data_IF_203496641410
#
_entry.id   IF_203496641410
#
_cell.length_a   1.000
_cell.length_b   1.000
_cell.length_c   1.000
_cell.angle_alpha   90.00
_cell.angle_beta   90.00
_cell.angle_gamma   90.00
#
_symmetry.space_group_name_H-M   'P 1'
#
loop_
_entity.id
_entity.type
_entity.pdbx_description
1 polymer ?
#
# COMPACT_ATOMS: atom_id res chain seq x y z
N UNK A 1 -15.61 -6.67 7.89
CA UNK A 1 -17.05 -7.09 8.87
C UNK A 1 -17.03 -7.06 9.79
N UNK A 2 -18.74 -6.46 10.13
CA UNK A 2 -18.81 -5.93 11.63
C UNK A 2 -19.84 -7.27 12.06
N UNK A 3 -20.28 -8.23 13.28
CA UNK A 3 -20.91 -8.92 13.13
C UNK A 3 -22.20 -8.50 13.72
N UNK A 4 -22.30 -6.92 14.77
CA UNK A 4 -23.63 -6.83 15.50
C UNK A 4 -23.38 -5.43 15.59
N UNK A 5 -24.43 -4.38 16.06
CA UNK A 5 -24.97 -3.28 16.17
C UNK A 5 -23.91 -2.68 17.58
N UNK A 6 -24.02 -1.41 17.48
CA UNK A 6 -23.76 -1.25 19.07
C UNK A 6 -24.35 -1.33 20.06
N UNK A 7 -24.18 -1.65 20.83
CA UNK A 7 -24.97 -2.08 22.35
C UNK A 7 -26.31 -0.43 22.56
N UNK A 8 -27.42 -1.06 23.26
CA UNK A 8 -28.06 0.31 23.86
C UNK A 8 -27.57 -0.35 25.11
N UNK A 9 -28.06 0.84 25.71
CA UNK A 9 -28.10 1.29 27.31
C UNK A 9 -28.78 0.44 27.91
N UNK A 10 -28.41 -0.36 29.29
CA UNK A 10 -29.49 -1.43 29.61
C UNK A 10 -29.53 -2.74 29.71
N UNK A 11 -28.79 -3.46 28.56
CA UNK A 11 -28.45 -4.90 28.19
C UNK A 11 -27.35 -4.92 28.77
N UNK A 12 -27.41 -6.35 29.34
CA UNK A 12 -25.63 -7.14 29.57
C UNK A 12 -24.99 -6.69 28.43
N UNK A 13 -25.02 -6.71 27.42
CA UNK A 13 -24.00 -6.38 26.61
C UNK A 13 -23.40 -4.88 26.86
N UNK A 14 -24.05 -3.99 27.01
CA UNK A 14 -23.68 -2.86 26.90
C UNK A 14 -22.62 -2.91 28.30
N UNK A 15 -23.03 -3.46 29.81
CA UNK A 15 -22.43 -3.79 30.58
C UNK A 15 -21.43 -4.75 30.52
N UNK A 16 -21.05 -5.22 29.65
CA UNK A 16 -20.02 -5.84 28.90
C UNK A 16 -19.06 -5.38 28.92
N UNK A 17 -19.70 -4.41 27.47
CA UNK A 17 -18.94 -3.44 26.56
C UNK A 17 -17.63 -2.31 27.87
N UNK A 18 -18.62 -1.77 28.62
CA UNK A 18 -18.13 -0.68 29.84
C UNK A 18 -17.01 -1.69 30.80
N UNK A 19 -17.44 -2.89 31.10
CA UNK A 19 -16.27 -3.47 31.52
C UNK A 19 -15.00 -4.22 30.81
N UNK A 20 -15.19 -4.21 29.39
CA UNK A 20 -14.31 -4.25 28.67
C UNK A 20 -14.51 -4.02 27.05
N UNK A 21 -13.49 -2.98 26.83
CA UNK A 21 -13.81 -2.57 25.54
C UNK A 21 -13.24 -3.46 24.68
N UNK A 22 -12.08 -4.11 24.97
CA UNK A 22 -11.15 -4.79 24.03
C UNK A 22 -12.08 -6.36 23.56
N UNK A 23 -12.66 -6.52 24.68
CA UNK A 23 -13.68 -8.50 24.27
C UNK A 23 -14.67 -7.56 23.68
N UNK A 24 -15.54 -6.69 23.69
CA UNK A 24 -16.36 -5.76 22.74
C UNK A 24 -15.93 -5.21 21.43
N UNK A 25 -14.98 -4.86 21.23
CA UNK A 25 -14.54 -4.61 20.02
C UNK A 25 -14.21 -5.63 19.23
N UNK A 26 -13.28 -7.31 19.61
CA UNK A 26 -13.32 -7.68 18.94
C UNK A 26 -14.84 -8.81 18.62
N UNK A 27 -15.13 -9.01 19.74
CA UNK A 27 -17.02 -9.40 19.51
C UNK A 27 -17.25 -8.24 17.99
N UNK A 28 -17.22 -7.44 17.93
CA UNK A 28 -17.96 -6.70 17.13
C UNK A 28 -17.30 -7.24 15.51
N UNK A 29 -15.74 -7.07 15.27
CA UNK A 29 -15.15 -7.02 13.99
C UNK A 29 -14.96 -8.50 13.73
N UNK A 30 -14.46 -8.66 12.65
CA UNK A 30 -13.84 -10.14 12.03
C UNK A 30 -13.37 -10.96 12.69
N UNK A 31 -14.16 -12.51 12.97
CA UNK A 31 -13.43 -13.55 14.01
C UNK A 31 -12.10 -13.93 13.88
N UNK A 32 -11.33 -14.51 14.62
CA UNK A 32 -9.97 -14.97 14.57
C UNK A 32 -9.88 -15.68 13.20
N UNK A 33 -10.72 -16.85 13.29
CA UNK A 33 -10.07 -17.57 11.78
C UNK A 33 -10.35 -16.88 10.69
N UNK A 34 -11.49 -16.00 9.99
CA UNK A 34 -11.55 -15.19 8.96
C UNK A 34 -10.71 -13.93 8.80
N UNK A 35 -10.29 -13.31 10.29
CA UNK A 35 -8.72 -12.25 9.80
C UNK A 35 -7.73 -13.34 9.79
N UNK A 36 -7.18 -14.36 10.26
CA UNK A 36 -5.74 -15.08 9.60
C UNK A 36 -5.72 -14.92 8.28
N UNK A 37 -7.17 -15.89 7.27
CA UNK A 37 -7.21 -16.03 6.24
C UNK A 37 -7.19 -14.08 5.31
N UNK A 38 -7.92 -13.49 5.93
CA UNK A 38 -7.83 -12.10 4.74
C UNK A 38 -6.65 -11.70 5.64
N UNK A 39 -5.74 -12.43 6.35
CA UNK A 39 -4.40 -11.26 6.43
C UNK A 39 -3.54 -12.07 5.45
N UNK A 40 -3.60 -13.18 5.61
CA UNK A 40 -2.74 -14.25 4.48
C UNK A 40 -3.02 -13.61 3.02
N UNK A 41 -4.57 -13.39 2.63
CA UNK A 41 -4.60 -13.35 1.48
C UNK A 41 -4.08 -11.93 0.90
N UNK A 42 -4.38 -10.57 1.76
CA UNK A 42 -3.71 -9.80 1.83
C UNK A 42 -2.41 -9.37 1.66
N UNK A 43 -1.63 -10.54 2.47
CA UNK A 43 -0.28 -10.30 2.38
C UNK A 43 0.29 -10.94 1.29
N UNK A 44 -0.25 -11.70 0.57
CA UNK A 44 -0.43 -12.50 -1.12
C UNK A 44 0.00 -11.12 -2.00
N UNK A 45 -1.32 -10.41 -1.70
CA UNK A 45 -1.36 -9.26 -2.62
C UNK A 45 -0.71 -8.31 -2.49
N UNK A 46 -0.06 -8.20 -1.21
CA UNK A 46 0.59 -6.96 -0.99
C UNK A 46 2.45 -7.18 -1.90
N UNK A 47 2.56 -8.38 -1.98
CA UNK A 47 4.19 -8.47 -2.62
C UNK A 47 4.15 -8.08 -3.94
N UNK A 48 5.16 -7.65 -4.33
CA UNK A 48 5.94 -7.74 -5.75
C UNK A 48 6.45 -9.10 -5.88
N UNK A 49 6.40 -9.72 -7.13
CA UNK A 49 6.65 -10.59 -7.84
C UNK A 49 8.29 -10.12 -8.21
N UNK A 50 8.81 -11.26 -8.06
CA UNK A 50 10.67 -11.09 -8.53
C UNK A 50 10.96 -10.66 -9.99
N UNK A 51 10.24 -11.08 -10.99
CA UNK A 51 10.15 -10.72 -12.79
C UNK A 51 8.82 -9.81 -12.68
N UNK A 52 8.13 -8.30 -11.58
CA UNK A 52 7.36 -7.40 -12.11
C UNK A 52 8.21 -6.75 -13.08
N UNK A 53 7.38 -5.71 -13.98
CA UNK A 53 8.19 -5.11 -14.85
C UNK A 53 7.21 -3.68 -14.21
N UNK A 54 7.88 -2.93 -14.00
CA UNK A 54 7.54 -1.60 -13.45
C UNK A 54 7.22 -0.19 -14.36
N UNK A 55 6.67 0.73 -14.28
CA UNK A 55 6.09 1.73 -14.87
C UNK A 55 7.28 2.39 -15.99
N UNK A 56 8.79 2.42 -15.52
CA UNK A 56 9.64 3.07 -16.99
C UNK A 56 10.33 1.65 -17.53
N UNK A 57 9.66 0.24 -16.92
CA UNK A 57 10.31 -0.96 -18.04
C UNK A 57 9.45 -1.35 -18.64
N UNK A 58 10.43 -2.21 -19.46
CA UNK A 58 9.94 -3.38 -20.53
C UNK A 58 10.75 -4.41 -20.28
N UNK A 59 9.92 -5.82 -20.70
CA UNK A 59 10.06 -6.73 -20.58
C UNK A 59 11.21 -6.94 -21.80
N UNK A 60 11.23 -6.35 -22.58
CA UNK A 60 12.43 -6.61 -23.83
C UNK A 60 13.36 -5.04 -24.70
N UNK A 61 14.06 -5.14 -24.18
CA UNK A 61 14.92 -3.67 -24.51
C UNK A 61 14.75 -3.28 -26.06
N UNK A 62 14.91 -3.82 -26.99
CA UNK A 62 14.35 -3.57 -28.29
C UNK A 62 12.88 -3.63 -28.81
N UNK A 63 12.10 -3.69 -28.26
CA UNK A 63 10.32 -3.74 -27.97
C UNK A 63 10.17 -3.06 -29.26
N UNK A 64 10.95 -1.63 -29.70
CA UNK A 64 10.76 -1.22 -31.35
C UNK A 64 11.61 -0.59 -32.03
N UNK A 65 12.27 -0.66 -33.19
CA UNK A 65 13.00 0.06 -33.77
C UNK A 65 13.57 1.46 -33.90
N UNK A 66 12.04 2.22 -33.85
CA UNK A 66 11.95 3.02 -33.92
C UNK A 66 13.45 4.34 -32.61
N UNK A 67 14.20 4.61 -33.11
CA UNK A 67 14.63 5.81 -32.08
C UNK A 67 14.04 6.72 -31.78
N UNK A 68 12.90 7.63 -32.13
CA UNK A 68 12.25 8.39 -31.42
C UNK A 68 11.36 7.72 -30.28
N UNK A 69 10.69 6.79 -30.57
CA UNK A 69 10.07 5.87 -29.31
C UNK A 69 10.81 5.45 -28.39
N UNK A 70 12.07 5.16 -28.54
CA UNK A 70 12.91 5.14 -27.61
C UNK A 70 13.42 5.96 -26.94
N UNK A 71 13.30 7.17 -27.17
CA UNK A 71 14.19 8.30 -26.88
C UNK A 71 12.91 8.77 -25.66
N UNK A 72 12.07 9.02 -26.22
CA UNK A 72 10.77 9.70 -25.55
C UNK A 72 10.41 8.40 -24.44
N UNK A 73 10.55 7.08 -24.53
CA UNK A 73 10.65 6.00 -23.67
C UNK A 73 11.49 6.21 -22.22
N UNK A 74 12.79 6.60 -23.02
CA UNK A 74 13.77 7.04 -21.79
C UNK A 74 13.37 8.33 -21.22
N UNK A 75 12.74 9.39 -22.05
CA UNK A 75 12.45 10.69 -20.94
C UNK A 75 11.45 10.25 -20.24
N UNK A 76 10.51 9.46 -20.59
CA UNK A 76 9.82 8.85 -19.62
C UNK A 76 10.22 8.47 -18.24
N UNK A 77 10.92 7.46 -18.11
CA UNK A 77 11.90 6.98 -17.32
C UNK A 77 12.20 7.78 -16.41
N UNK A 78 13.35 9.18 -17.43
CA UNK A 78 13.99 9.85 -16.26
C UNK A 78 13.04 10.90 -15.80
N UNK A 79 12.11 11.30 -16.19
CA UNK A 79 11.21 12.52 -15.48
C UNK A 79 10.46 11.23 -14.02
N UNK A 80 10.05 10.16 -14.25
CA UNK A 80 10.06 9.56 -13.25
C UNK A 80 10.59 9.43 -11.64
N UNK A 81 11.98 9.05 -12.36
CA UNK A 81 12.90 9.14 -11.29
C UNK A 81 13.24 10.42 -10.77
N UNK A 82 13.04 11.47 -11.20
CA UNK A 82 13.15 12.74 -10.90
C UNK A 82 11.90 13.22 -10.08
N UNK A 83 10.69 12.50 -10.78
CA UNK A 83 9.24 12.72 -9.09
C UNK A 83 9.54 12.02 -8.14
N UNK A 84 9.77 10.72 -8.20
CA UNK A 84 10.61 9.94 -7.10
C UNK A 84 11.33 10.98 -6.19
N UNK A 85 12.75 11.29 -6.73
CA UNK A 85 13.13 12.26 -6.27
C UNK A 85 12.63 13.45 -5.16
N UNK A 86 11.68 13.92 -5.64
CA UNK A 86 10.33 15.15 -5.49
C UNK A 86 9.56 14.77 -4.07
N UNK A 87 9.58 13.19 -4.46
CA UNK A 87 8.35 12.72 -3.20
C UNK A 87 9.30 12.23 -2.27
N UNK A 88 10.32 11.73 -2.13
CA UNK A 88 11.35 11.25 -1.07
C UNK A 88 11.84 12.48 -0.10
N UNK A 89 12.86 13.43 -1.25
CA UNK A 89 13.63 14.45 -0.49
C UNK A 89 12.82 15.67 -0.40
N UNK A 90 11.38 16.23 -1.02
CA UNK A 90 10.87 17.09 -1.11
C UNK A 90 9.97 17.14 -0.04
N UNK A 91 8.36 16.03 -0.30
CA UNK A 91 7.22 15.87 0.45
C UNK A 91 7.61 15.08 1.66
N UNK A 92 7.60 13.90 1.91
CA UNK A 92 8.52 12.88 2.55
C UNK A 92 8.85 13.56 4.19
N UNK A 93 10.11 14.60 3.15
CA UNK A 93 11.00 14.94 4.69
C UNK A 93 10.72 16.37 5.15
N UNK A 94 9.33 16.71 4.33
CA UNK A 94 8.54 18.22 4.75
C UNK A 94 7.93 17.92 6.18
N UNK A 95 8.56 18.55 7.42
CA UNK A 95 7.99 18.70 8.73
C UNK A 95 6.27 18.97 8.44
N UNK A 96 6.29 20.03 7.60
CA UNK A 96 4.39 20.68 7.56
C UNK A 96 3.40 19.82 6.91
N UNK A 97 4.20 18.91 6.12
CA UNK A 97 3.60 17.50 5.51
C UNK A 97 3.01 16.65 6.35
N UNK A 98 2.60 16.65 7.27
CA UNK A 98 2.40 15.96 8.37
C UNK A 98 1.41 14.51 8.18
N UNK A 99 0.56 14.86 7.39
CA UNK A 99 -0.24 13.73 6.80
C UNK A 99 0.54 12.58 5.87
N UNK A 100 1.84 12.90 5.60
CA UNK A 100 2.66 12.18 4.83
C UNK A 100 3.56 11.07 5.80
N UNK A 101 4.11 11.90 6.92
CA UNK A 101 4.83 10.99 7.90
C UNK A 101 4.72 10.95 9.03
N UNK A 102 3.80 10.06 9.74
CA UNK A 102 3.33 10.01 11.57
C UNK A 102 4.35 9.26 12.08
N UNK A 103 4.34 9.51 13.34
CA UNK A 103 5.03 9.10 13.95
C UNK A 103 6.02 8.18 14.22
N UNK A 104 4.79 6.95 13.78
CA UNK A 104 4.87 5.41 14.34
C UNK A 104 4.34 4.56 12.49
N UNK A 105 4.44 5.47 11.98
CA UNK A 105 4.41 4.86 10.39
C UNK A 105 5.43 5.52 9.23
N UNK A 106 5.74 4.63 8.50
CA UNK A 106 7.22 4.88 7.48
C UNK A 106 6.56 6.50 6.52
N UNK A 107 6.86 7.10 5.95
CA UNK A 107 6.50 7.87 5.26
C UNK A 107 5.38 7.13 4.12
N UNK A 108 4.42 8.05 3.05
CA UNK A 108 3.64 7.68 2.24
C UNK A 108 5.08 7.12 1.05
N UNK A 109 5.15 6.26 0.50
CA UNK A 109 5.86 5.53 -0.65
C UNK A 109 5.32 5.21 -1.86
N UNK A 110 3.69 4.34 -1.06
CA UNK A 110 2.96 3.88 -2.15
C UNK A 110 2.91 4.11 -3.78
N UNK A 111 2.88 5.53 -4.69
CA UNK A 111 3.62 6.07 -5.28
C UNK A 111 4.84 6.51 -6.14
N UNK A 112 5.55 5.59 -5.51
CA UNK A 112 6.77 5.62 -5.54
C UNK A 112 7.46 4.57 -6.77
N UNK A 113 7.50 5.27 -8.02
CA UNK A 113 7.85 3.99 -8.95
C UNK A 113 8.78 2.96 -8.76
N UNK A 114 9.77 2.96 -7.97
CA UNK A 114 10.74 1.58 -8.00
C UNK A 114 10.31 1.28 -6.85
N UNK A 115 10.50 -0.35 -6.67
CA UNK A 115 10.75 -1.45 -5.84
C UNK A 115 11.54 -2.52 -5.82
N UNK A 116 11.92 -2.80 -4.29
CA UNK A 116 12.24 -4.19 -4.43
C UNK A 116 11.30 -5.32 -4.36
N UNK A 117 11.69 -6.54 -4.99
CA UNK A 117 10.54 -7.30 -4.62
C UNK A 117 10.24 -7.99 -3.11
N UNK A 118 8.87 -8.33 -3.21
CA UNK A 118 8.26 -8.71 -1.95
C UNK A 118 7.45 -7.54 -1.52
N UNK A 119 7.09 -7.42 -0.25
CA UNK A 119 6.66 -6.48 0.71
C UNK A 119 6.99 -4.92 0.83
N UNK A 120 7.22 -4.13 -0.06
CA UNK A 120 7.91 -2.75 -0.02
C UNK A 120 7.32 -1.95 0.36
N UNK A 121 5.89 -1.76 0.38
CA UNK A 121 5.09 -0.85 0.51
C UNK A 121 5.19 0.82 -0.61
N UNK A 122 5.48 0.40 -1.70
CA UNK A 122 6.08 0.99 -2.62
C UNK A 122 6.33 0.27 -4.30
N UNK A 123 5.95 0.67 -5.42
CA UNK A 123 6.11 0.21 -6.39
C UNK A 123 5.59 0.35 -7.39
N UNK A 124 5.08 0.92 -8.82
CA UNK A 124 3.92 1.27 -9.74
C UNK A 124 4.66 -0.37 -10.63
N UNK A 125 3.37 -0.92 -10.64
CA UNK A 125 3.70 -2.34 -11.79
C UNK A 125 3.00 -1.68 -13.05
N UNK A 126 3.31 -2.05 -14.20
CA UNK A 126 3.13 -1.15 -15.48
C UNK A 126 1.37 -1.84 -15.80
N UNK A 127 1.11 -2.84 -14.94
CA UNK A 127 -0.52 -3.40 -15.54
C UNK A 127 -1.16 -3.74 -13.99
N UNK A 128 -2.43 -4.71 -14.05
CA UNK A 128 -3.03 -4.90 -12.91
C UNK A 128 -2.39 -6.25 -12.87
N UNK A 129 -1.36 -6.28 -12.01
CA UNK A 129 -0.39 -8.13 -11.95
C UNK A 129 -0.21 -8.36 -10.79
N UNK A 130 -1.00 -8.01 -9.46
CA UNK A 130 -1.14 -8.22 -8.30
C UNK A 130 -3.07 -8.24 -7.98
#
# INVERSE_FOLDING_TARGET
MSRRFLPVKGPKEYDDMVRNLQKAYLGTITPKYQTIIDRTVIQIFSRHASDEIYLEERDHPNWTSDSKALEAFKKFGSKLAEIEGKIIKGRNSKSSLKNRTRQVEPPYTLLIRSSEKGLAFRGIPNSISI
#
